data_IF_978712761638
#
_entry.id   IF_978712761638
#
_cell.length_a   1.000
_cell.length_b   1.000
_cell.length_c   1.000
_cell.angle_alpha   90.00
_cell.angle_beta   90.00
_cell.angle_gamma   90.00
#
_symmetry.space_group_name_H-M   'P 1'
#
loop_
_entity.id
_entity.type
_entity.pdbx_description
1 polymer ?
#
# COMPACT_ATOMS: atom_id res chain seq x y z
N UNK A 1 -9.84 -9.85 -3.59
CA UNK A 1 -9.43 -10.80 -4.16
C UNK A 1 -10.14 -12.36 -4.15
N UNK A 2 -10.38 -13.13 -3.28
CA UNK A 2 -11.22 -14.26 -3.20
C UNK A 2 -12.05 -14.33 -3.49
N UNK A 3 -12.92 -13.39 -3.91
CA UNK A 3 -14.39 -13.62 -4.39
C UNK A 3 -14.45 -13.12 -5.57
N UNK A 4 -13.41 -12.59 -5.96
CA UNK A 4 -13.63 -12.13 -7.64
C UNK A 4 -13.92 -13.27 -8.68
N UNK A 5 -13.18 -14.57 -8.78
CA UNK A 5 -13.72 -15.80 -9.27
C UNK A 5 -15.13 -15.81 -9.50
N UNK A 6 -15.85 -15.99 -8.23
CA UNK A 6 -17.64 -15.38 -8.30
C UNK A 6 -18.33 -14.92 -9.30
N UNK A 7 -17.68 -13.52 -9.74
CA UNK A 7 -17.98 -12.76 -10.24
C UNK A 7 -17.43 -12.65 -11.54
N UNK A 8 -16.94 -13.58 -11.80
CA UNK A 8 -16.59 -14.12 -13.42
C UNK A 8 -15.51 -13.48 -13.84
N UNK A 9 -14.11 -12.99 -13.02
CA UNK A 9 -13.02 -12.17 -12.83
C UNK A 9 -12.03 -13.14 -12.71
N UNK A 10 -11.03 -13.47 -13.48
CA UNK A 10 -9.67 -13.80 -13.02
C UNK A 10 -8.54 -13.17 -12.46
N UNK A 11 -8.44 -13.17 -11.25
CA UNK A 11 -7.57 -12.34 -10.71
C UNK A 11 -6.24 -12.57 -11.07
N UNK A 12 -5.15 -11.76 -11.56
CA UNK A 12 -4.03 -11.47 -11.68
C UNK A 12 -3.07 -10.91 -10.61
N UNK A 13 -2.20 -11.62 -9.74
CA UNK A 13 -1.76 -10.54 -8.77
C UNK A 13 -0.63 -10.12 -8.35
N UNK A 14 0.05 -9.44 -8.71
CA UNK A 14 1.43 -8.80 -8.65
C UNK A 14 1.79 -8.92 -7.67
N UNK A 15 3.09 -9.47 -7.05
CA UNK A 15 3.45 -9.29 -5.74
C UNK A 15 5.14 -9.16 -5.88
N UNK A 16 5.97 -9.11 -4.88
CA UNK A 16 7.78 -9.19 -4.75
C UNK A 16 7.86 -10.37 -4.74
N UNK A 17 8.55 -10.83 -5.01
CA UNK A 17 9.07 -12.39 -4.98
C UNK A 17 9.60 -12.70 -3.48
N UNK A 18 9.98 -11.93 -3.19
CA UNK A 18 11.25 -12.01 -1.35
C UNK A 18 10.63 -10.89 -0.61
N UNK A 19 9.59 -10.84 -0.42
CA UNK A 19 9.20 -9.64 0.44
C UNK A 19 9.88 -9.49 1.69
N UNK A 20 9.89 -8.21 2.33
CA UNK A 20 10.61 -8.35 4.02
C UNK A 20 8.91 -8.04 4.98
N UNK A 21 8.63 -8.88 5.17
CA UNK A 21 7.06 -8.69 5.94
C UNK A 21 7.67 -9.04 7.46
N UNK A 22 7.29 -8.23 8.23
CA UNK A 22 7.45 -8.56 9.90
C UNK A 22 6.93 -10.22 9.97
N UNK A 23 5.42 -10.44 9.83
CA UNK A 23 4.65 -11.37 9.95
C UNK A 23 3.87 -11.70 8.30
N UNK A 24 4.08 -13.11 8.65
CA UNK A 24 3.29 -13.80 6.90
C UNK A 24 2.75 -14.92 7.49
N UNK A 25 1.35 -14.95 7.60
CA UNK A 25 -0.17 -15.92 7.95
C UNK A 25 0.03 -16.65 6.53
N UNK A 26 0.66 -18.06 7.21
CA UNK A 26 0.58 -19.18 5.75
C UNK A 26 -1.03 -19.71 5.36
N UNK A 27 -2.06 -19.38 6.14
CA UNK A 27 -3.21 -19.86 5.90
C UNK A 27 -4.30 -18.86 5.12
N UNK A 28 -3.81 -17.50 5.02
CA UNK A 28 -4.35 -16.40 4.44
C UNK A 28 -3.80 -17.13 2.73
N UNK A 29 -2.34 -16.85 2.98
CA UNK A 29 -1.25 -17.25 1.72
C UNK A 29 -2.12 -18.45 0.74
N UNK A 30 -2.44 -19.54 1.66
CA UNK A 30 -3.13 -21.12 0.86
C UNK A 30 -4.30 -20.56 0.49
N UNK A 31 -5.02 -19.68 1.55
CA UNK A 31 -6.93 -19.19 0.75
C UNK A 31 -6.66 -18.68 -0.47
N UNK A 32 -5.54 -18.03 -0.83
CA UNK A 32 -5.59 -17.02 -2.05
C UNK A 32 -4.84 -17.99 -3.30
N UNK A 33 -3.79 -18.67 -3.03
CA UNK A 33 -3.33 -19.31 -4.19
C UNK A 33 -3.79 -19.98 -5.07
N UNK A 34 -5.78 -20.53 -4.25
CA UNK A 34 -6.27 -21.35 -5.65
C UNK A 34 -7.11 -20.92 -6.31
N UNK A 35 -7.42 -19.09 -5.98
CA UNK A 35 -8.40 -18.14 -6.71
C UNK A 35 -7.05 -17.18 -7.38
N UNK A 36 -6.56 -17.36 -7.25
CA UNK A 36 -5.78 -16.09 -8.00
C UNK A 36 -4.71 -16.62 -8.84
N UNK A 37 -4.03 -16.16 -9.92
CA UNK A 37 -2.66 -16.06 -10.29
C UNK A 37 -1.63 -15.15 -9.78
N UNK A 38 -0.37 -15.76 -9.28
CA UNK A 38 0.54 -15.24 -8.27
C UNK A 38 1.32 -14.66 -9.29
N UNK A 39 1.94 -13.61 -9.61
CA UNK A 39 2.49 -12.82 -10.52
C UNK A 39 3.67 -12.39 -9.61
N UNK A 40 5.17 -12.99 -9.65
CA UNK A 40 6.45 -12.40 -8.96
C UNK A 40 7.15 -12.06 -9.64
N UNK A 41 7.91 -11.41 -9.21
CA UNK A 41 8.87 -10.41 -9.99
C UNK A 41 10.13 -9.88 -8.75
N UNK A 42 11.34 -10.37 -8.76
CA UNK A 42 12.30 -9.41 -7.89
C UNK A 42 12.55 -8.08 -7.75
N UNK A 43 12.42 -7.85 -6.19
CA UNK A 43 12.60 -5.99 -5.86
C UNK A 43 14.02 -5.78 -5.67
N UNK A 44 14.62 -4.88 -5.48
CA UNK A 44 15.15 -4.26 -4.60
C UNK A 44 14.48 -3.14 -3.47
N UNK A 45 14.86 -3.95 -1.97
CA UNK A 45 14.14 -3.11 -0.87
C UNK A 45 15.76 -2.47 -0.26
N UNK A 46 15.69 -1.17 -0.12
CA UNK A 46 16.59 -0.51 0.48
C UNK A 46 17.02 -0.77 1.99
N UNK A 47 15.81 -1.24 2.66
CA UNK A 47 15.67 -1.45 3.95
C UNK A 47 16.60 -2.87 4.45
N UNK A 48 16.76 -4.13 3.27
CA UNK A 48 17.69 -4.92 3.57
C UNK A 48 18.47 -4.63 4.03
N UNK A 49 19.57 -3.69 3.01
CA UNK A 49 20.77 -2.96 3.49
C UNK A 49 20.74 -2.02 4.93
N UNK A 50 19.78 -1.76 4.96
CA UNK A 50 19.80 -0.86 6.59
C UNK A 50 19.82 -1.96 7.40
N UNK A 51 19.01 -2.95 7.78
CA UNK A 51 19.18 -4.06 8.50
C UNK A 51 20.43 -4.68 8.78
N UNK A 52 21.32 -4.75 8.35
CA UNK A 52 22.52 -5.06 8.25
C UNK A 52 23.27 -4.32 9.37
N UNK A 53 22.90 -3.14 9.46
CA UNK A 53 23.70 -2.23 10.21
C UNK A 53 22.84 -1.94 11.60
N UNK A 54 21.98 -2.20 11.71
CA UNK A 54 20.92 -1.91 13.11
C UNK A 54 19.84 -3.19 13.07
N UNK A 55 20.07 -4.11 13.88
CA UNK A 55 19.05 -5.12 14.58
C UNK A 55 18.16 -5.36 15.10
N UNK A 56 17.49 -3.97 15.46
CA UNK A 56 16.88 -3.47 16.82
C UNK A 56 15.54 -2.62 16.23
N UNK A 57 16.34 -1.54 15.37
CA UNK A 57 15.68 0.03 15.44
C UNK A 57 14.81 0.26 13.89
N UNK A 58 15.84 -0.84 12.94
CA UNK A 58 15.20 -0.63 11.96
C UNK A 58 14.05 -1.49 11.26
N UNK A 59 13.63 -2.58 12.01
CA UNK A 59 12.52 -3.61 12.19
C UNK A 59 11.62 -2.98 12.62
N UNK A 60 11.48 -1.63 13.72
CA UNK A 60 10.02 -0.65 14.04
C UNK A 60 10.05 0.15 12.29
N UNK A 61 11.12 0.68 12.31
CA UNK A 61 10.85 1.62 11.16
C UNK A 61 10.04 1.40 9.63
N UNK A 62 10.50 0.32 9.31
CA UNK A 62 10.26 -0.84 8.04
C UNK A 62 8.83 -1.22 8.46
N UNK A 63 8.34 -0.99 9.57
CA UNK A 63 7.15 -1.56 9.91
C UNK A 63 6.12 -0.56 10.08
N UNK A 64 6.49 0.46 9.24
CA UNK A 64 5.68 1.83 9.64
C UNK A 64 5.00 2.40 10.83
N UNK A 65 5.45 1.51 12.34
CA UNK A 65 5.78 2.12 13.31
C UNK A 65 6.50 3.42 13.55
N UNK A 66 6.10 4.71 13.86
CA UNK A 66 7.05 6.03 14.17
C UNK A 66 7.29 5.81 15.84
N UNK A 67 8.92 5.40 16.20
CA UNK A 67 8.81 5.48 17.84
C UNK A 67 8.79 7.12 18.33
N UNK A 68 8.18 6.78 19.78
CA UNK A 68 7.83 7.93 20.14
C UNK A 68 8.59 9.86 20.56
N UNK A 69 8.48 10.53 19.74
CA UNK A 69 8.80 11.34 18.97
C UNK A 69 10.12 12.13 20.45
N UNK A 70 9.81 11.97 22.55
CA UNK A 70 10.07 12.29 23.24
C UNK A 70 11.67 11.06 23.33
N UNK A 71 11.62 10.12 22.79
CA UNK A 71 13.09 9.57 23.21
C UNK A 71 13.86 8.84 21.90
N UNK A 72 13.60 10.13 20.98
CA UNK A 72 14.23 9.47 19.16
C UNK A 72 15.92 9.49 19.40
N UNK A 73 16.68 8.81 19.07
CA UNK A 73 17.99 9.44 18.79
C UNK A 73 18.21 10.09 17.09
N UNK A 74 18.70 10.75 17.35
CA UNK A 74 19.44 11.65 16.46
C UNK A 74 19.73 11.01 15.17
N UNK A 75 20.42 9.56 15.27
CA UNK A 75 19.78 8.50 13.93
C UNK A 75 18.63 8.40 13.46
N UNK A 76 17.63 7.71 14.32
CA UNK A 76 16.44 7.38 14.11
C UNK A 76 16.03 8.73 13.35
N UNK A 77 15.95 10.08 14.35
CA UNK A 77 15.97 11.31 12.97
C UNK A 77 16.57 11.66 11.98
N UNK A 78 17.51 11.34 11.66
CA UNK A 78 18.43 11.25 10.22
C UNK A 78 17.56 10.60 9.57
N UNK A 79 16.98 9.33 9.87
CA UNK A 79 16.77 8.13 9.19
C UNK A 79 15.07 8.17 8.94
N UNK A 80 14.49 9.19 9.72
CA UNK A 80 13.02 9.57 9.31
C UNK A 80 13.09 10.31 7.99
N UNK A 81 14.34 11.32 8.19
CA UNK A 81 14.51 12.43 7.16
C UNK A 81 14.40 11.66 6.06
N UNK A 82 15.62 11.26 5.63
CA UNK A 82 15.89 10.25 4.83
C UNK A 82 14.84 9.74 4.07
N UNK A 83 13.90 8.69 5.21
CA UNK A 83 13.03 8.11 5.01
C UNK A 83 11.92 9.27 3.64
N UNK A 84 11.40 10.09 4.46
CA UNK A 84 10.29 11.09 3.97
C UNK A 84 10.93 11.98 2.76
N UNK A 85 11.79 12.38 2.44
CA UNK A 85 12.63 13.02 1.55
C UNK A 85 13.09 12.45 0.46
N UNK A 86 13.96 11.60 1.15
CA UNK A 86 15.12 10.67 -0.66
C UNK A 86 14.11 9.75 -1.02
N UNK A 87 13.41 8.87 -0.59
CA UNK A 87 12.41 7.82 -1.24
C UNK A 87 10.74 8.29 -1.43
N UNK A 88 10.54 8.84 -2.37
CA UNK A 88 9.21 9.69 -2.23
C UNK A 88 8.43 8.95 -3.55
N UNK A 89 7.32 8.07 -3.16
CA UNK A 89 6.27 8.35 -2.25
C UNK A 89 6.90 7.66 -0.85
N UNK A 90 7.46 6.27 -1.12
CA UNK A 90 7.99 5.76 -0.02
C UNK A 90 9.39 4.89 -0.51
N UNK A 91 9.54 3.75 0.27
CA UNK A 91 11.31 2.62 0.12
C UNK A 91 10.69 1.93 -1.16
N UNK A 92 9.43 1.63 -1.65
CA UNK A 92 9.42 0.93 -2.68
C UNK A 92 9.47 1.70 -3.91
N UNK A 93 9.80 2.98 -4.31
CA UNK A 93 9.48 3.88 -5.12
C UNK A 93 10.61 2.89 -6.14
N UNK A 94 11.89 2.26 -5.89
CA UNK A 94 12.52 1.44 -6.67
C UNK A 94 11.93 -0.05 -7.40
N UNK A 95 10.91 -0.32 -7.17
CA UNK A 95 10.21 -1.09 -7.72
C UNK A 95 9.06 -0.40 -9.23
N UNK A 96 9.36 0.60 -9.22
CA UNK A 96 7.98 1.45 -10.39
C UNK A 96 8.70 0.80 -11.77
N UNK A 97 9.81 1.01 -11.84
CA UNK A 97 10.67 0.97 -13.18
C UNK A 97 10.95 -0.63 -13.40
N UNK A 98 11.40 -1.76 -12.88
CA UNK A 98 11.28 -2.72 -12.73
C UNK A 98 10.06 -3.57 -13.38
N UNK A 99 8.90 -3.25 -12.55
CA UNK A 99 7.80 -3.61 -12.13
C UNK A 99 7.04 -3.03 -14.01
N UNK A 100 6.94 -1.46 -14.03
CA UNK A 100 6.15 -1.07 -15.42
C UNK A 100 7.05 -1.96 -16.57
N UNK A 101 8.16 -2.31 -16.61
CA UNK A 101 8.91 -3.01 -17.80
C UNK A 101 8.68 -4.91 -17.90
N UNK A 102 8.47 -5.16 -16.64
CA UNK A 102 7.83 -6.72 -17.06
C UNK A 102 6.50 -6.25 -16.81
N UNK A 103 5.69 -5.78 -16.13
CA UNK A 103 4.17 -6.20 -15.93
C UNK A 103 3.52 -5.33 -17.89
N UNK A 104 4.30 -4.46 -18.57
CA UNK A 104 3.94 -3.98 -19.58
C UNK A 104 3.77 -5.70 -20.76
N UNK A 105 4.85 -6.36 -20.84
CA UNK A 105 5.18 -7.40 -21.50
C UNK A 105 3.71 -8.66 -20.80
N UNK A 106 3.57 -8.33 -19.66
CA UNK A 106 2.73 -9.48 -18.92
C UNK A 106 1.83 -9.45 -19.34
N UNK A 107 1.15 -8.14 -18.85
CA UNK A 107 -0.38 -7.43 -19.69
C UNK A 107 -0.69 -8.09 -20.89
N UNK A 108 0.20 -7.56 -21.98
CA UNK A 108 0.10 -7.86 -23.46
C UNK A 108 -0.16 -9.43 -23.49
N UNK A 109 1.15 -10.36 -23.15
CA UNK A 109 0.52 -11.25 -23.10
C UNK A 109 -0.40 -12.49 -22.46
N UNK A 110 -1.20 -11.67 -21.81
CA UNK A 110 -2.07 -12.39 -21.04
C UNK A 110 -3.89 -11.46 -21.10
N UNK A 111 -3.65 -10.42 -22.21
CA UNK A 111 -4.55 -9.65 -22.79
C UNK A 111 -5.46 -8.87 -21.25
N UNK A 112 -4.66 -8.74 -20.42
CA UNK A 112 -5.27 -7.84 -19.03
C UNK A 112 -5.77 -6.54 -19.80
N UNK A 113 -6.62 -6.21 -19.53
CA UNK A 113 -7.85 -5.11 -19.87
C UNK A 113 -7.67 -3.83 -18.60
N UNK A 114 -7.72 -4.35 -17.19
CA UNK A 114 -7.58 -3.56 -16.28
C UNK A 114 -6.74 -3.90 -15.15
N UNK A 115 -6.12 -3.13 -14.79
CA UNK A 115 -5.54 -3.07 -13.28
C UNK A 115 -5.82 -2.06 -12.43
N UNK A 116 -5.82 -3.19 -11.46
CA UNK A 116 -5.77 -2.03 -9.52
C UNK A 116 -4.57 -2.64 -9.16
N UNK A 117 -4.56 -1.39 -8.87
CA UNK A 117 -3.50 -0.76 -7.73
C UNK A 117 -4.07 -0.19 -6.53
N UNK A 118 -3.38 -0.86 -5.11
CA UNK A 118 -3.51 -0.95 -3.66
C UNK A 118 -2.68 -0.08 -2.94
N UNK A 119 -2.86 0.81 -2.34
CA UNK A 119 -1.41 1.46 -1.85
C UNK A 119 -2.57 1.70 0.16
N UNK A 120 -1.58 1.60 1.18
CA UNK A 120 0.30 1.52 0.70
C UNK A 120 0.62 0.79 0.41
N UNK A 121 1.96 0.22 -0.08
CA UNK A 121 2.82 1.27 -0.17
C UNK A 121 2.20 2.42 -1.95
N UNK A 122 2.67 4.00 -1.33
CA UNK A 122 2.05 4.07 -2.73
C UNK A 122 3.11 4.43 -3.99
N UNK A 123 3.81 3.84 -4.03
CA UNK A 123 4.77 3.47 -4.86
C UNK A 123 4.10 2.59 -6.16
N UNK A 124 2.99 1.68 -5.34
CA UNK A 124 1.59 0.52 -6.75
C UNK A 124 1.14 1.95 -7.08
N UNK A 125 0.67 3.22 -6.57
CA UNK A 125 0.12 3.69 -8.14
C UNK A 125 0.93 4.41 -8.53
N UNK A 126 2.46 4.60 -8.71
CA UNK A 126 3.51 5.10 -9.91
C UNK A 126 3.19 4.26 -10.35
N UNK A 127 3.20 2.74 -10.45
CA UNK A 127 3.38 1.52 -11.27
C UNK A 127 2.35 1.66 -12.22
N UNK A 128 1.16 1.99 -11.63
CA UNK A 128 -0.50 1.92 -12.49
C UNK A 128 -0.45 3.06 -12.96
N UNK A 129 0.31 4.38 -12.60
CA UNK A 129 0.56 5.71 -13.70
C UNK A 129 1.27 5.60 -14.87
N UNK A 130 2.22 4.90 -14.94
CA UNK A 130 3.14 4.89 -15.94
C UNK A 130 2.32 3.76 -16.78
N UNK A 131 1.87 2.48 -16.50
CA UNK A 131 1.23 1.87 -17.10
C UNK A 131 -0.23 2.26 -17.97
N UNK A 132 -0.76 3.02 -17.45
CA UNK A 132 -1.72 3.61 -17.81
C UNK A 132 -1.32 4.85 -18.80
N UNK A 133 -0.40 5.26 -18.54
CA UNK A 133 0.25 6.79 -19.43
C UNK A 133 0.72 6.17 -21.01
N UNK A 134 1.20 4.28 -20.64
CA UNK A 134 2.19 3.98 -21.76
C UNK A 134 1.30 3.14 -22.38
N UNK A 135 -0.04 2.64 -21.75
CA UNK A 135 -0.78 1.35 -22.84
C UNK A 135 -2.46 1.57 -22.20
N UNK A 136 -2.66 1.31 -23.03
CA UNK A 136 -4.65 1.90 -23.02
C UNK A 136 -5.15 0.55 -21.98
N UNK A 137 -5.04 1.02 -20.57
CA UNK A 137 -5.80 0.20 -19.57
C UNK A 137 -6.98 1.24 -19.08
N UNK A 138 -7.80 -0.03 -18.00
CA UNK A 138 -8.62 0.87 -17.71
C UNK A 138 -7.75 0.51 -16.21
N UNK A 139 -7.86 1.95 -15.47
CA UNK A 139 -7.01 1.87 -13.94
C UNK A 139 -8.06 2.50 -12.60
N UNK A 140 -7.81 1.17 -11.47
CA UNK A 140 -8.69 1.38 -10.44
C UNK A 140 -7.74 1.86 -9.54
N UNK A 141 -7.69 2.75 -8.65
CA UNK A 141 -6.60 2.72 -8.00
C UNK A 141 -7.42 2.63 -6.08
N UNK A 142 -7.30 1.83 -5.23
CA UNK A 142 -7.16 1.23 -4.13
C UNK A 142 -7.14 2.14 -3.09
N UNK A 143 -7.10 3.64 -2.62
CA UNK A 143 -6.45 4.05 -1.26
C UNK A 143 -6.78 2.99 -0.17
N UNK A 144 -6.50 2.12 0.54
CA UNK A 144 -6.90 2.15 1.77
C UNK A 144 -6.30 2.99 3.27
N UNK A 145 -5.59 3.83 2.66
CA UNK A 145 -5.15 5.24 3.44
C UNK A 145 -4.98 6.40 2.58
N UNK A 146 -5.25 7.32 3.22
CA UNK A 146 -4.97 8.57 2.30
C UNK A 146 -3.72 9.02 2.03
N UNK A 147 -2.92 9.64 1.17
CA UNK A 147 -1.35 9.54 0.92
C UNK A 147 -0.94 10.55 1.87
N UNK A 148 -0.99 11.64 1.70
CA UNK A 148 -0.41 13.01 2.05
C UNK A 148 -1.33 13.75 3.26
N UNK A 149 -2.22 13.50 3.71
CA UNK A 149 -3.47 13.62 4.95
C UNK A 149 -3.49 12.76 6.35
N UNK A 150 -2.44 11.74 5.54
CA UNK A 150 -2.64 10.50 6.78
C UNK A 150 -1.54 11.25 8.03
N UNK A 151 -2.02 11.12 8.82
CA UNK A 151 -1.56 11.22 10.21
C UNK A 151 0.07 11.42 10.52
N UNK A 152 0.68 10.01 10.22
CA UNK A 152 2.02 10.14 10.03
C UNK A 152 3.12 11.02 9.40
N UNK A 153 2.40 11.39 8.16
CA UNK A 153 2.73 11.78 7.34
C UNK A 153 3.48 13.60 7.51
N UNK A 154 3.12 14.17 8.75
CA UNK A 154 3.56 15.17 9.56
C UNK A 154 5.12 15.01 10.76
N UNK A 155 5.15 13.59 10.40
CA UNK A 155 6.16 12.69 11.72
C UNK A 155 7.15 12.76 10.47
N UNK A 156 7.22 12.91 9.05
CA UNK A 156 8.64 12.39 8.71
C UNK A 156 9.23 13.89 8.28
N UNK A 157 9.00 14.72 9.00
CA UNK A 157 9.80 16.31 8.63
C UNK A 157 9.70 16.44 6.98
N UNK A 158 8.92 16.47 6.11
CA UNK A 158 9.42 16.36 5.07
C UNK A 158 9.89 18.05 4.58
N UNK A 159 11.30 18.24 3.94
CA UNK A 159 11.56 19.66 3.07
C UNK A 159 10.35 20.29 2.55
N UNK A 160 9.95 21.23 2.17
CA UNK A 160 9.05 21.83 1.25
C UNK A 160 9.02 21.23 -0.11
N UNK A 161 10.09 20.78 -0.69
CA UNK A 161 10.37 20.16 -1.99
C UNK A 161 9.52 18.59 -1.77
N UNK A 162 10.23 17.69 -0.81
CA UNK A 162 9.40 16.74 -0.88
C UNK A 162 7.87 16.40 -0.96
N UNK A 163 7.08 17.60 0.25
CA UNK A 163 5.83 17.84 0.88
C UNK A 163 5.31 18.39 -0.73
N UNK A 164 5.87 19.12 -1.83
CA UNK A 164 5.21 19.32 -2.91
C UNK A 164 5.17 17.92 -3.97
N UNK A 165 6.26 17.30 -3.69
CA UNK A 165 6.57 16.55 -4.44
C UNK A 165 5.28 15.21 -4.58
N UNK A 166 5.26 14.89 -3.11
CA UNK A 166 4.49 13.89 -2.41
C UNK A 166 3.05 14.39 -3.30
N UNK A 167 2.51 15.41 -3.01
CA UNK A 167 1.41 15.98 -3.46
C UNK A 167 1.26 16.47 -5.00
N UNK A 168 2.03 16.49 -4.97
CA UNK A 168 1.68 16.33 -7.08
C UNK A 168 1.62 15.06 -7.43
N UNK A 169 2.09 14.04 -7.05
CA UNK A 169 2.22 12.37 -7.05
C UNK A 169 1.05 12.21 -6.69
N UNK A 170 0.30 12.31 -5.36
CA UNK A 170 -1.26 12.26 -5.52
C UNK A 170 -2.32 12.92 -6.23
N UNK A 171 -1.76 14.08 -6.93
CA UNK A 171 -3.23 14.62 -7.70
C UNK A 171 -2.49 14.34 -8.85
N UNK A 172 -1.43 13.89 -9.50
CA UNK A 172 -1.42 13.12 -11.04
C UNK A 172 -1.72 11.60 -10.95
N UNK A 173 -1.88 10.76 -9.44
CA UNK A 173 -2.39 9.44 -9.98
C UNK A 173 -3.86 9.94 -9.48
N UNK A 174 -4.64 10.96 -8.84
CA UNK A 174 -6.20 10.84 -8.82
C UNK A 174 -6.74 11.67 -10.01
N UNK A 175 -5.90 12.09 -11.00
CA UNK A 175 -6.42 12.52 -12.04
C UNK A 175 -6.37 11.76 -13.51
N UNK A 176 -5.42 10.78 -13.52
CA UNK A 176 -5.02 10.20 -14.43
C UNK A 176 -5.75 8.96 -14.54
N UNK A 177 -6.12 8.37 -13.34
CA UNK A 177 -6.86 6.69 -12.86
C UNK A 177 -8.22 7.14 -13.38
N UNK A 178 -9.19 6.37 -13.80
CA UNK A 178 -10.33 6.21 -14.38
C UNK A 178 -11.21 6.15 -13.32
N UNK A 179 -11.40 5.45 -11.93
CA UNK A 179 -11.82 5.67 -10.51
C UNK A 179 -10.59 5.16 -9.39
N UNK A 180 -11.71 6.10 -8.37
CA UNK A 180 -10.67 5.76 -7.49
C UNK A 180 -11.60 4.92 -6.04
N UNK A 181 -11.19 4.12 -5.48
CA UNK A 181 -11.61 3.27 -4.54
C UNK A 181 -10.75 4.15 -2.72
N UNK A 182 -11.83 4.68 -1.97
CA UNK A 182 -11.30 4.31 -0.92
C UNK A 182 -12.15 4.02 0.36
N UNK A 183 -11.55 3.75 2.04
CA UNK A 183 -11.92 2.96 2.72
C UNK A 183 -12.64 3.74 3.64
N UNK A 184 -12.76 5.45 3.24
CA UNK A 184 -13.79 6.03 4.23
C UNK A 184 -14.29 7.22 3.47
N UNK A 185 -15.67 7.81 4.22
CA UNK A 185 -16.48 9.03 3.69
C UNK A 185 -15.32 9.98 3.71
N UNK A 186 -14.86 10.15 4.83
CA UNK A 186 -14.04 11.46 4.72
C UNK A 186 -13.02 11.21 4.04
N UNK A 187 -11.78 10.50 3.79
CA UNK A 187 -11.18 10.43 2.83
C UNK A 187 -11.66 10.21 0.99
N UNK A 188 -13.26 10.19 1.39
CA UNK A 188 -13.89 10.39 -0.46
C UNK A 188 -13.78 11.71 -0.62
N UNK A 189 -14.26 12.81 0.79
CA UNK A 189 -14.39 14.04 1.08
C UNK A 189 -13.49 14.65 0.51
N UNK A 190 -12.44 14.31 0.84
CA UNK A 190 -10.75 15.06 0.94
C UNK A 190 -10.78 14.56 -0.62
N UNK A 191 -10.76 13.69 -1.64
CA UNK A 191 -10.22 13.25 -2.46
C UNK A 191 -11.10 14.05 -3.53
N UNK A 192 -12.64 14.34 -3.41
CA UNK A 192 -13.23 15.02 -4.20
C UNK A 192 -13.02 16.85 -4.32
N UNK A 193 -11.98 17.24 -3.30
CA UNK A 193 -11.79 18.11 -3.45
C UNK A 193 -10.39 18.13 -4.45
N UNK A 194 -9.48 17.25 -5.27
CA UNK A 194 -8.63 16.78 -5.57
C UNK A 194 -8.91 16.56 -7.59
N UNK A 195 -10.18 15.88 -7.27
CA UNK A 195 -10.49 15.17 -8.86
C UNK A 195 -12.03 15.22 -8.92
N UNK A 196 -11.79 15.06 -10.12
CA UNK A 196 -13.47 14.92 -10.69
C UNK A 196 -13.81 13.66 -11.08
N UNK A 197 -12.63 12.51 -10.61
CA UNK A 197 -12.80 11.36 -11.22
C UNK A 197 -13.93 10.42 -10.47
N UNK A 198 -14.95 9.74 -10.47
CA UNK A 198 -15.63 8.36 -10.24
C UNK A 198 -14.54 7.79 -8.58
N UNK A 199 -15.20 8.29 -6.99
CA UNK A 199 -14.96 7.93 -5.96
C UNK A 199 -15.66 6.95 -5.22
N UNK A 200 -15.17 6.08 -5.04
CA UNK A 200 -16.31 4.92 -4.82
C UNK A 200 -15.42 4.51 -2.88
N UNK A 201 -16.62 4.23 -2.05
CA UNK A 201 -16.63 4.52 -0.53
C UNK A 201 -16.97 2.34 -0.97
N UNK A 202 -15.67 1.91 -0.32
CA UNK A 202 -15.94 0.13 0.09
C UNK A 202 -14.58 0.35 1.15
N UNK A 203 -15.56 -0.10 2.09
CA UNK A 203 -15.08 -0.24 3.50
C UNK A 203 -14.02 -1.21 3.19
N UNK A 204 -12.80 -1.69 4.69
CA UNK A 204 -12.53 -2.94 4.88
C UNK A 204 -13.49 -3.81 5.28
N UNK A 205 -13.55 -5.17 4.79
CA UNK A 205 -13.96 -6.44 5.04
C UNK A 205 -13.51 -7.31 6.03
N UNK A 206 -14.42 -8.01 6.08
CA UNK A 206 -13.85 -9.55 7.17
C UNK A 206 -14.32 -10.56 6.70
N UNK A 207 -13.64 -11.63 7.17
CA UNK A 207 -14.69 -13.02 6.72
C UNK A 207 -15.14 -13.33 8.06
N UNK A 208 -16.38 -13.89 8.19
CA UNK A 208 -16.41 -14.65 9.62
C UNK A 208 -16.12 -15.95 9.48
N UNK A 209 -14.92 -16.22 10.29
CA UNK A 209 -14.97 -17.51 10.91
C UNK A 209 -15.68 -17.82 12.17
N UNK A 210 -16.43 -18.69 11.99
CA UNK A 210 -17.41 -19.38 13.51
C UNK A 210 -15.99 -18.97 14.39
N UNK A 211 -16.33 -17.95 15.17
CA UNK A 211 -16.03 -17.87 16.62
C UNK A 211 -16.62 -18.99 17.26
N UNK A 212 -15.63 -19.45 17.65
CA UNK A 212 -16.01 -21.01 18.81
C UNK A 212 -16.74 -19.66 19.81
N UNK A 213 -18.21 -20.39 20.30
CA UNK A 213 -19.21 -19.34 21.33
C UNK A 213 -18.38 -19.57 23.16
N UNK A 214 -17.22 -18.52 23.10
CA UNK A 214 -16.47 -18.76 24.75
C UNK A 214 -17.60 -18.47 25.54
N UNK A 215 -17.53 -19.05 26.45
CA UNK A 215 -18.67 -18.30 28.05
C UNK A 215 -17.66 -16.88 28.03
N UNK A 216 -18.82 -16.29 28.29
CA UNK A 216 -18.43 -14.80 28.74
C UNK A 216 -17.87 -14.31 30.02
N UNK A 217 -17.28 -13.36 30.35
CA UNK A 217 -16.09 -13.19 31.62
C UNK A 217 -17.40 -13.19 32.72
N UNK A 218 -17.31 -13.45 33.67
CA UNK A 218 -18.16 -13.07 34.81
C UNK A 218 -17.93 -11.79 35.08
N UNK A 219 -16.90 -11.05 35.07
CA UNK A 219 -16.95 -9.50 34.73
C UNK A 219 -16.95 -8.70 33.77
N UNK A 220 -17.85 -7.26 34.24
CA UNK A 220 -17.94 -6.58 32.64
C UNK A 220 -16.47 -6.40 32.06
N UNK A 221 -15.66 -6.48 31.30
CA UNK A 221 -14.26 -6.21 30.98
C UNK A 221 -14.58 -5.49 29.44
N UNK A 222 -13.81 -4.38 29.17
CA UNK A 222 -13.76 -3.49 28.16
C UNK A 222 -12.42 -3.35 27.77
N UNK A 223 -12.27 -4.06 26.72
CA UNK A 223 -10.85 -3.95 26.05
C UNK A 223 -10.60 -3.46 25.02
N UNK A 224 -9.83 -2.18 24.67
CA UNK A 224 -9.36 -2.05 23.84
C UNK A 224 -8.08 -2.44 22.54
N UNK A 225 -8.40 -3.23 21.46
CA UNK A 225 -7.53 -3.80 20.44
C UNK A 225 -7.28 -2.70 19.76
N UNK A 226 -6.03 -2.03 19.22
CA UNK A 226 -5.27 -0.76 18.77
C UNK A 226 -4.28 -0.50 19.09
N UNK A 227 -3.50 -0.25 18.13
CA UNK A 227 -2.36 0.28 18.18
C UNK A 227 -2.18 2.37 18.16
#
# INVERSE_FOLDING_TARGET
MKYLPDFGFEPHVYIPENPTYPLIDEKLVNEVTDKAILVKNRIFEPYALASVFSKNNTKKISSGIIPNQKKQTFIEKAMLWIRGNAFIPDARVFWVKPSVEFLKIYIEAHQIDTIITTGPPHSMHLIGLQLKKEMQLNWITDFRDPWTTIGYHKELKLSKWAAKKHKSFEKEVLNTCDAVIVTSPTTKKEFEALTNKPISVITNGYDVEKVSTKTMDEKFTLAHIGS
#
